data_IF_403885919838
#
_entry.id   IF_403885919838
#
_cell.length_a   1.000
_cell.length_b   1.000
_cell.length_c   1.000
_cell.angle_alpha   90.00
_cell.angle_beta   90.00
_cell.angle_gamma   90.00
#
_symmetry.space_group_name_H-M   'P 1'
#
loop_
_entity.id
_entity.type
_entity.pdbx_description
1 polymer ?
#
# COMPACT_ATOMS: atom_id res chain seq x y z
N UNK A 1 -20.59 29.51 25.53
CA UNK A 1 -20.97 28.72 24.51
C UNK A 1 -20.42 27.61 24.13
N UNK A 2 -20.92 26.81 25.12
CA UNK A 2 -20.50 25.19 25.03
C UNK A 2 -21.11 24.33 23.66
N UNK A 3 -20.42 24.42 22.61
CA UNK A 3 -20.39 23.64 21.73
C UNK A 3 -20.55 21.70 22.12
N UNK A 4 -22.22 21.68 22.21
CA UNK A 4 -22.24 19.79 22.48
C UNK A 4 -21.75 19.34 21.06
N UNK A 5 -20.59 18.69 21.36
CA UNK A 5 -19.58 18.43 20.06
C UNK A 5 -20.54 16.55 20.01
N UNK A 6 -21.68 16.87 18.44
CA UNK A 6 -21.94 15.58 18.51
C UNK A 6 -21.54 14.12 18.15
N UNK A 7 -21.24 12.87 18.82
CA UNK A 7 -20.81 12.15 18.64
C UNK A 7 -21.25 11.45 17.04
N UNK A 8 -20.26 10.57 16.40
CA UNK A 8 -20.08 10.48 15.54
C UNK A 8 -21.92 9.64 15.03
N UNK A 9 -22.56 9.16 16.31
CA UNK A 9 -23.84 8.80 15.74
C UNK A 9 -25.00 9.55 15.75
N UNK A 10 -24.33 10.74 15.97
CA UNK A 10 -25.84 11.75 15.81
C UNK A 10 -25.42 12.52 14.63
N UNK A 11 -24.72 12.85 13.85
CA UNK A 11 -24.53 13.18 12.24
C UNK A 11 -25.03 12.41 11.47
N UNK A 12 -26.02 12.78 10.67
CA UNK A 12 -26.91 12.48 9.77
C UNK A 12 -25.97 11.34 9.31
N UNK A 13 -26.67 10.34 8.28
CA UNK A 13 -26.17 8.69 7.76
C UNK A 13 -26.47 9.56 6.28
N UNK A 14 -26.43 10.65 5.80
CA UNK A 14 -26.37 11.21 4.47
C UNK A 14 -24.74 11.62 4.03
N UNK A 15 -24.31 11.14 3.16
CA UNK A 15 -23.33 11.41 2.59
C UNK A 15 -21.97 11.33 2.91
N UNK A 16 -21.75 10.90 3.94
CA UNK A 16 -20.37 10.68 4.83
C UNK A 16 -20.24 9.90 5.70
N UNK A 17 -20.98 8.70 6.09
CA UNK A 17 -20.90 7.49 7.16
C UNK A 17 -20.19 6.41 6.48
N UNK A 18 -19.88 5.73 7.74
CA UNK A 18 -18.44 4.36 7.38
C UNK A 18 -19.32 4.28 6.52
N UNK A 19 -21.09 3.77 6.02
CA UNK A 19 -21.32 2.88 5.35
C UNK A 19 -21.23 3.53 3.74
N UNK A 20 -21.70 5.00 3.68
CA UNK A 20 -21.35 5.32 2.25
C UNK A 20 -19.77 5.29 1.67
N UNK A 21 -18.90 5.07 2.73
CA UNK A 21 -17.52 4.82 2.36
C UNK A 21 -17.01 3.71 2.15
N UNK A 22 -17.77 2.38 3.01
CA UNK A 22 -17.88 1.14 2.32
C UNK A 22 -18.58 0.97 1.37
N UNK A 23 -19.34 1.24 1.13
CA UNK A 23 -20.21 0.95 -0.31
C UNK A 23 -19.38 1.65 -1.78
N UNK A 24 -18.92 2.89 -1.50
CA UNK A 24 -17.77 3.69 -2.80
C UNK A 24 -16.70 2.50 -2.69
N UNK A 25 -16.17 2.29 -1.66
CA UNK A 25 -15.36 1.37 -1.53
C UNK A 25 -15.30 -0.59 -2.25
N UNK A 26 -16.84 -1.13 -1.87
CA UNK A 26 -16.84 -2.21 -2.29
C UNK A 26 -17.51 -2.02 -3.62
N UNK A 27 -18.20 -1.01 -4.54
CA UNK A 27 -18.26 -0.81 -5.79
C UNK A 27 -16.87 -0.78 -6.69
N UNK A 28 -15.69 0.14 -6.24
CA UNK A 28 -14.66 0.17 -6.56
C UNK A 28 -13.62 -0.94 -6.83
N UNK A 29 -13.44 -1.92 -5.73
CA UNK A 29 -13.34 -2.72 -5.53
C UNK A 29 -14.01 -4.13 -6.53
N UNK A 30 -15.32 -3.91 -6.10
CA UNK A 30 -16.07 -5.59 -6.56
C UNK A 30 -16.21 -6.49 -5.17
N UNK A 31 -15.71 -6.03 -3.91
CA UNK A 31 -15.74 -6.69 -2.52
C UNK A 31 -16.59 -7.49 -2.36
N UNK A 32 -16.63 -8.82 -2.54
CA UNK A 32 -17.68 -9.77 -2.61
C UNK A 32 -18.35 -9.62 -0.74
N UNK A 33 -19.68 -10.13 -1.23
CA UNK A 33 -20.46 -9.93 -0.15
C UNK A 33 -20.05 -10.21 1.77
N UNK A 34 -19.65 -11.59 1.26
CA UNK A 34 -18.33 -12.32 2.17
C UNK A 34 -17.16 -11.72 2.66
N UNK A 35 -16.72 -10.37 3.13
CA UNK A 35 -15.99 -9.82 3.18
C UNK A 35 -16.51 -8.49 3.95
N UNK A 36 -15.71 -8.60 5.70
CA UNK A 36 -15.91 -7.04 6.37
C UNK A 36 -14.86 -6.32 5.50
N UNK A 37 -15.34 -4.72 5.54
CA UNK A 37 -14.30 -3.67 5.54
C UNK A 37 -14.49 -3.00 6.50
N UNK A 38 -13.17 -2.75 7.04
CA UNK A 38 -13.06 -2.20 8.58
C UNK A 38 -12.30 -0.97 8.38
N UNK A 39 -12.33 0.00 8.80
CA UNK A 39 -11.65 1.63 9.32
C UNK A 39 -11.17 1.76 10.31
N UNK A 40 -9.84 1.33 10.65
CA UNK A 40 -9.13 1.02 11.75
C UNK A 40 -8.48 2.03 11.80
N UNK A 41 -7.94 1.87 13.47
CA UNK A 41 -6.66 3.07 13.43
C UNK A 41 -5.16 2.54 13.54
N UNK A 42 -4.05 3.22 13.74
CA UNK A 42 -2.60 2.73 13.90
C UNK A 42 -1.90 2.14 13.14
N UNK A 43 -2.76 2.73 11.36
CA UNK A 43 -1.67 2.57 10.25
C UNK A 43 -1.94 1.07 9.62
N UNK A 44 -0.76 0.85 8.75
CA UNK A 44 -0.30 -0.25 8.29
C UNK A 44 0.54 -1.58 9.82
N UNK A 45 1.56 -0.20 10.53
CA UNK A 45 2.31 -0.49 11.70
C UNK A 45 1.47 -1.47 12.69
N UNK A 46 0.28 -0.99 13.07
CA UNK A 46 -0.72 -1.69 13.89
C UNK A 46 -1.10 -3.15 13.00
N UNK A 47 -1.48 -2.87 12.19
CA UNK A 47 -2.15 -4.41 11.27
C UNK A 47 -0.66 -5.47 11.33
N UNK A 48 0.41 -4.75 11.29
CA UNK A 48 1.46 -5.61 11.46
C UNK A 48 1.34 -6.92 12.77
N UNK A 49 0.82 -6.14 13.74
CA UNK A 49 0.75 -6.39 15.18
C UNK A 49 -0.61 -7.34 14.59
N UNK A 50 -1.70 -6.62 14.53
CA UNK A 50 -3.01 -7.24 14.51
C UNK A 50 -3.28 -8.10 13.94
N UNK A 51 -3.00 -8.21 12.75
CA UNK A 51 -3.10 -9.99 11.54
C UNK A 51 -2.49 -10.96 12.66
N UNK A 52 -1.27 -11.35 12.86
CA UNK A 52 -0.83 -12.89 13.38
C UNK A 52 -1.66 -12.48 15.08
N UNK A 53 -2.22 -11.40 15.79
CA UNK A 53 -3.23 -12.01 17.13
C UNK A 53 -4.59 -12.02 16.40
N UNK A 54 -4.83 -12.03 14.98
CA UNK A 54 -5.85 -12.68 14.99
C UNK A 54 -5.98 -13.66 13.73
N UNK A 55 -4.96 -13.87 13.00
CA UNK A 55 -5.09 -15.10 12.12
C UNK A 55 -4.21 -16.28 13.24
N UNK A 56 -3.16 -16.01 13.63
CA UNK A 56 -2.39 -17.12 14.30
C UNK A 56 -2.53 -17.36 15.65
N UNK A 57 -2.57 -18.82 15.81
CA UNK A 57 -2.14 -19.09 16.92
C UNK A 57 -0.58 -18.94 17.27
N UNK A 58 -0.45 -18.73 19.00
CA UNK A 58 1.18 -18.63 19.38
C UNK A 58 2.01 -19.67 18.92
N UNK A 59 1.83 -20.83 18.21
CA UNK A 59 2.65 -21.72 17.85
C UNK A 59 2.27 -22.26 16.35
N UNK A 60 1.24 -21.52 15.86
CA UNK A 60 0.91 -21.48 14.64
C UNK A 60 2.22 -20.88 13.37
N UNK A 61 2.61 -21.50 12.13
CA UNK A 61 3.32 -21.25 11.42
C UNK A 61 3.22 -19.76 10.20
N UNK A 62 3.39 -19.01 10.05
CA UNK A 62 3.13 -18.02 9.34
C UNK A 62 4.07 -17.96 8.08
N UNK A 63 3.58 -18.02 6.97
CA UNK A 63 4.60 -17.69 5.77
C UNK A 63 4.79 -16.14 5.44
N UNK A 64 6.25 -16.08 4.55
CA UNK A 64 5.71 -14.38 4.46
C UNK A 64 6.83 -13.99 3.17
N UNK A 65 6.78 -13.38 2.39
CA UNK A 65 8.00 -12.95 1.25
C UNK A 65 8.46 -11.66 1.65
N UNK A 66 10.32 -11.77 1.82
CA UNK A 66 10.63 -10.66 1.79
C UNK A 66 10.96 -9.98 0.92
N UNK A 67 10.70 -8.81 0.41
CA UNK A 67 11.24 -7.81 -0.75
C UNK A 67 11.12 -6.67 -0.57
N UNK A 68 11.80 -6.55 0.49
CA UNK A 68 12.28 -5.27 0.97
C UNK A 68 11.65 -4.47 2.61
N UNK A 69 11.53 -3.44 2.27
CA UNK A 69 11.70 -2.75 4.22
C UNK A 69 10.28 -3.09 4.61
N UNK A 70 9.36 -2.45 4.14
CA UNK A 70 8.01 -2.97 4.58
C UNK A 70 7.99 -4.57 5.09
N UNK A 71 7.68 -5.40 4.63
CA UNK A 71 7.53 -6.80 4.45
C UNK A 71 8.61 -7.28 5.84
N UNK A 72 10.02 -6.89 5.41
CA UNK A 72 10.85 -6.87 6.38
C UNK A 72 10.70 -6.24 8.17
N UNK A 73 9.64 -5.40 8.25
CA UNK A 73 9.14 -4.67 9.09
C UNK A 73 7.80 -5.75 9.69
N UNK A 74 6.80 -6.38 8.86
CA UNK A 74 5.63 -6.83 8.92
C UNK A 74 6.55 -8.45 9.40
N UNK A 75 7.28 -9.02 8.96
CA UNK A 75 8.02 -10.11 9.57
C UNK A 75 8.73 -9.96 10.79
N UNK A 76 9.23 -8.93 11.03
CA UNK A 76 10.17 -8.41 12.45
C UNK A 76 8.72 -8.77 13.77
N UNK A 77 7.90 -8.24 13.33
CA UNK A 77 6.86 -7.58 13.96
C UNK A 77 6.04 -9.33 14.21
N UNK A 78 5.67 -10.00 13.33
CA UNK A 78 4.80 -11.56 13.49
C UNK A 78 5.93 -11.97 14.15
N UNK A 79 7.06 -12.40 14.55
CA UNK A 79 8.00 -13.18 14.97
C UNK A 79 7.93 -13.10 16.46
N UNK A 80 7.19 -11.99 16.85
CA UNK A 80 6.73 -11.99 18.16
C UNK A 80 5.66 -12.41 18.93
N UNK A 81 5.04 -13.04 17.70
CA UNK A 81 3.45 -13.86 18.04
C UNK A 81 3.42 -14.96 17.51
N UNK A 82 4.25 -15.71 16.82
CA UNK A 82 4.00 -16.82 16.04
C UNK A 82 5.64 -17.25 15.19
N UNK A 83 5.24 -18.39 14.61
CA UNK A 83 6.46 -19.10 13.98
C UNK A 83 6.12 -18.53 12.64
N UNK A 84 7.32 -17.81 12.36
CA UNK A 84 7.28 -17.05 10.95
C UNK A 84 8.27 -17.55 10.34
N UNK A 85 7.96 -18.32 8.89
CA UNK A 85 9.14 -18.84 7.81
C UNK A 85 8.82 -17.48 6.72
N UNK A 86 10.17 -17.68 6.26
CA UNK A 86 10.09 -16.47 5.05
C UNK A 86 10.75 -17.88 3.78
N UNK A 87 9.36 -17.69 3.47
CA UNK A 87 9.43 -18.66 2.01
C UNK A 87 10.20 -18.23 0.59
N UNK A 88 10.22 -16.89 0.59
CA UNK A 88 11.51 -16.23 -0.53
C UNK A 88 11.87 -15.02 0.52
N UNK A 89 13.24 -14.13 -0.39
CA UNK A 89 13.75 -13.44 0.25
C UNK A 89 14.70 -12.93 -1.01
N UNK A 90 14.21 -11.78 -1.27
CA UNK A 90 14.89 -10.75 -2.23
C UNK A 90 16.39 -10.02 -1.95
N UNK A 91 17.03 -10.60 -0.71
CA UNK A 91 18.06 -9.92 0.21
C UNK A 91 19.14 -10.11 -1.07
N UNK A 92 19.69 -11.31 -1.56
CA UNK A 92 20.48 -11.28 -2.66
C UNK A 92 20.53 -10.56 -3.95
N UNK A 93 19.56 -10.04 -4.41
CA UNK A 93 19.23 -8.73 -5.55
C UNK A 93 19.25 -7.54 -5.11
N UNK A 94 19.98 -7.50 -3.54
CA UNK A 94 19.23 -5.80 -3.00
C UNK A 94 18.07 -5.55 -3.14
N UNK A 95 17.01 -6.75 -2.71
CA UNK A 95 15.40 -6.04 -2.84
C UNK A 95 15.45 -5.15 -4.50
N UNK A 96 15.71 -5.30 -5.64
CA UNK A 96 15.83 -5.11 -6.76
C UNK A 96 14.96 -5.57 -7.74
N UNK A 97 14.00 -6.84 -7.29
CA UNK A 97 13.27 -7.49 -8.01
C UNK A 97 12.09 -8.39 -7.16
N UNK A 98 11.57 -9.17 -7.38
CA UNK A 98 10.49 -9.85 -6.76
C UNK A 98 10.27 -11.69 -7.28
N UNK A 99 10.59 -12.72 -6.38
CA UNK A 99 10.26 -13.81 -6.60
C UNK A 99 9.80 -14.17 -7.62
N UNK A 100 10.24 -15.34 -8.84
CA UNK A 100 9.16 -15.83 -9.92
C UNK A 100 8.45 -16.59 -9.09
N UNK A 101 7.00 -16.14 -10.04
CA UNK A 101 5.27 -16.59 -9.69
C UNK A 101 5.48 -18.30 -9.16
N UNK A 102 6.71 -19.01 -9.84
CA UNK A 102 6.41 -20.50 -9.42
C UNK A 102 7.24 -20.42 -8.61
N UNK A 103 8.47 -20.11 -8.39
CA UNK A 103 8.89 -20.25 -6.30
C UNK A 103 8.29 -19.95 -5.79
N UNK A 104 7.04 -19.39 -5.38
CA UNK A 104 6.71 -19.41 -4.08
C UNK A 104 6.16 -20.64 -3.89
N UNK A 105 6.01 -21.29 -2.42
CA UNK A 105 5.91 -22.71 -2.30
C UNK A 105 5.14 -22.51 -0.86
N UNK A 106 4.23 -22.00 -0.65
CA UNK A 106 3.42 -21.84 0.90
C UNK A 106 3.48 -23.34 1.58
N UNK A 107 3.75 -23.34 3.04
CA UNK A 107 3.84 -23.90 3.76
C UNK A 107 2.18 -24.60 3.99
N UNK A 108 2.33 -26.24 3.95
CA UNK A 108 0.88 -26.48 4.14
C UNK A 108 0.73 -26.60 5.66
N UNK A 109 -0.83 -25.43 5.84
CA UNK A 109 -1.29 -26.13 6.85
C UNK A 109 -0.33 -24.17 7.77
N UNK A 110 0.36 -23.57 7.15
CA UNK A 110 0.73 -22.32 8.04
C UNK A 110 -0.65 -21.30 7.48
N UNK A 111 -1.26 -20.50 8.76
CA UNK A 111 -2.08 -19.77 8.95
C UNK A 111 -2.52 -18.93 7.90
N UNK A 112 -1.62 -18.03 7.44
CA UNK A 112 -1.66 -16.94 6.13
C UNK A 112 -0.34 -17.12 5.46
N UNK A 113 -0.29 -16.74 4.06
CA UNK A 113 0.88 -16.30 3.41
C UNK A 113 1.13 -14.76 3.23
N UNK A 114 1.90 -13.88 3.98
CA UNK A 114 1.70 -12.29 3.91
C UNK A 114 3.00 -11.75 2.59
N UNK A 115 2.40 -11.13 1.73
CA UNK A 115 3.12 -10.24 1.05
C UNK A 115 2.95 -9.01 1.13
N UNK A 116 4.09 -8.38 0.17
CA UNK A 116 3.80 -6.77 0.22
C UNK A 116 4.13 -6.16 -1.45
N UNK A 117 2.30 -6.14 -1.86
CA UNK A 117 2.28 -6.36 -3.17
C UNK A 117 3.49 -5.13 -4.23
N UNK A 118 3.82 -4.03 -3.27
CA UNK A 118 4.40 -2.32 -3.88
C UNK A 118 5.23 -2.37 -2.15
N UNK A 119 6.54 -2.06 -2.76
CA UNK A 119 7.91 -1.86 -1.52
C UNK A 119 7.94 -0.44 -1.32
N UNK A 120 7.54 0.40 -1.36
CA UNK A 120 6.94 2.11 -1.59
C UNK A 120 8.53 2.29 -1.29
N UNK A 121 9.49 1.67 -1.00
CA UNK A 121 10.64 2.62 -0.45
C UNK A 121 12.12 1.90 -1.71
N UNK A 122 11.82 1.06 -2.14
CA UNK A 122 12.49 0.33 -3.27
C UNK A 122 12.34 0.69 -4.06
N UNK A 123 10.51 0.91 -4.29
CA UNK A 123 9.78 0.61 -5.90
C UNK A 123 9.58 -0.32 -6.77
N UNK A 124 9.79 -1.36 -6.15
CA UNK A 124 9.35 -3.20 -6.13
C UNK A 124 8.15 -3.32 -5.83
N UNK A 125 7.82 -4.02 -7.48
CA UNK A 125 6.26 -4.08 -7.46
C UNK A 125 6.02 -5.35 -8.18
N UNK A 126 4.87 -6.78 -7.42
CA UNK A 126 4.73 -7.46 -8.25
C UNK A 126 3.91 -7.64 -9.51
N UNK A 127 4.52 -8.36 -10.21
CA UNK A 127 3.20 -7.58 -11.82
C UNK A 127 2.20 -9.18 -11.84
N UNK A 128 2.30 -10.17 -10.50
CA UNK A 128 1.33 -10.95 -10.35
C UNK A 128 0.72 -11.20 -8.63
N UNK A 129 -0.45 -11.64 -8.06
CA UNK A 129 -0.73 -12.27 -6.90
C UNK A 129 0.00 -13.49 -7.30
N UNK A 130 0.82 -13.80 -6.03
CA UNK A 130 0.81 -15.38 -5.58
C UNK A 130 -0.41 -15.88 -5.72
N UNK A 131 0.23 -17.25 -5.56
CA UNK A 131 -0.99 -18.13 -5.82
C UNK A 131 -0.61 -18.79 -4.38
N UNK A 132 -1.44 -19.13 -3.11
CA UNK A 132 -1.36 -19.54 -2.20
C UNK A 132 -2.31 -20.96 -1.58
N UNK A 133 -3.09 -20.96 -2.87
CA UNK A 133 -3.80 -22.88 -2.53
C UNK A 133 -4.82 -22.17 -0.83
N UNK A 134 -4.73 -23.53 -0.05
CA UNK A 134 -5.65 -23.41 1.01
C UNK A 134 -5.21 -22.23 1.42
N UNK A 135 -4.43 -21.76 1.37
CA UNK A 135 -3.71 -20.93 2.66
C UNK A 135 -4.45 -19.62 2.63
N UNK A 136 -4.21 -18.88 3.54
CA UNK A 136 -4.86 -17.45 3.41
C UNK A 136 -3.98 -16.36 2.64
N UNK A 137 -4.51 -15.49 1.69
CA UNK A 137 -3.13 -14.96 1.36
C UNK A 137 -3.51 -13.04 2.14
N UNK A 138 -2.58 -12.52 2.74
CA UNK A 138 -2.14 -11.43 3.55
C UNK A 138 -1.58 -10.46 2.47
N UNK A 139 -2.56 -9.24 2.46
CA UNK A 139 -1.11 -8.26 1.82
C UNK A 139 -1.56 -6.32 1.96
N UNK A 140 -0.39 -6.37 2.28
CA UNK A 140 -0.18 -4.87 2.54
C UNK A 140 -0.24 -4.00 1.26
N UNK A 141 -1.52 -3.37 0.67
CA UNK A 141 -1.61 -2.85 -0.13
C UNK A 141 -1.66 -1.12 0.30
N UNK A 142 -0.57 -0.69 1.06
CA UNK A 142 -0.82 0.39 1.36
C UNK A 142 -0.45 1.50 0.43
N UNK A 143 0.36 1.03 -0.69
CA UNK A 143 1.25 2.20 -1.88
C UNK A 143 0.78 1.76 -2.95
N UNK A 144 -0.73 0.90 -3.27
CA UNK A 144 -0.70 0.45 -4.51
C UNK A 144 -2.64 0.02 -3.96
N UNK A 145 -3.07 0.23 -3.06
CA UNK A 145 -4.31 0.19 -3.69
C UNK A 145 -4.87 0.90 -3.89
N UNK A 146 -6.42 0.90 -4.77
CA UNK A 146 -6.98 1.62 -5.48
C UNK A 146 -6.31 2.38 -7.12
N UNK A 147 -4.84 1.50 -7.29
CA UNK A 147 -4.37 2.03 -8.09
C UNK A 147 -4.46 1.49 -9.62
N UNK A 148 -5.45 0.58 -9.56
CA UNK A 148 -5.89 -0.37 -10.58
C UNK A 148 -6.90 -1.57 -9.96
N UNK A 149 -7.70 -2.26 -11.04
CA UNK A 149 -8.69 -3.13 -10.83
C UNK A 149 -7.75 -4.78 -10.31
N UNK A 150 -8.17 -4.74 -8.95
CA UNK A 150 -7.74 -6.51 -8.32
C UNK A 150 -8.96 -7.35 -7.96
N UNK A 151 -8.46 -8.37 -8.18
CA UNK A 151 -9.63 -9.60 -7.89
C UNK A 151 -9.83 -9.88 -6.10
N UNK A 152 -10.87 -8.91 -5.31
CA UNK A 152 -10.41 -9.01 -4.06
C UNK A 152 -11.04 -10.68 -3.42
N UNK A 153 -11.15 -11.50 -4.25
CA UNK A 153 -11.13 -13.24 -3.86
C UNK A 153 -10.58 -13.75 -3.85
N UNK A 154 -9.33 -13.52 -4.09
CA UNK A 154 -8.20 -13.79 -4.10
C UNK A 154 -7.17 -13.83 -2.96
N UNK A 155 -7.83 -12.82 -2.14
CA UNK A 155 -7.37 -12.48 -0.70
C UNK A 155 -8.25 -13.15 0.61
N UNK A 156 -7.33 -13.92 1.24
CA UNK A 156 -7.85 -13.61 2.98
C UNK A 156 -8.14 -12.37 3.48
N UNK A 157 -7.07 -11.57 3.34
CA UNK A 157 -7.20 -10.32 4.04
C UNK A 157 -6.39 -9.21 3.07
N UNK A 158 -6.84 -7.73 2.69
CA UNK A 158 -5.90 -6.81 2.56
C UNK A 158 -6.14 -5.65 3.59
N UNK A 159 -4.86 -4.85 3.75
CA UNK A 159 -4.68 -3.92 4.61
C UNK A 159 -4.03 -3.07 4.00
N UNK A 160 -4.41 -1.56 4.52
CA UNK A 160 -4.05 -0.54 3.46
C UNK A 160 -3.42 0.77 4.53
N UNK A 161 -2.93 1.63 4.41
CA UNK A 161 -2.62 2.55 5.54
C UNK A 161 -2.93 3.83 4.05
N UNK A 162 -4.16 4.73 4.67
CA UNK A 162 -4.87 5.66 4.19
C UNK A 162 -3.46 7.08 3.20
N UNK A 163 -2.24 6.76 3.94
CA UNK A 163 -2.07 8.18 3.38
C UNK A 163 -1.38 8.38 2.11
N UNK A 164 -1.83 7.66 1.46
CA UNK A 164 -1.07 7.34 -0.22
C UNK A 164 -2.06 7.83 -0.84
N UNK A 165 -2.61 6.60 -1.71
CA UNK A 165 -4.00 6.63 -2.57
C UNK A 165 -5.18 6.61 -1.76
N UNK A 166 -5.61 6.54 -0.12
CA UNK A 166 -6.68 6.70 0.22
C UNK A 166 -7.37 7.70 0.84
N UNK A 167 -6.11 8.82 1.25
CA UNK A 167 -7.09 9.78 2.06
C UNK A 167 -5.45 10.08 3.21
N UNK A 168 -5.99 10.85 4.12
CA UNK A 168 -4.86 11.32 5.16
C UNK A 168 -4.45 10.33 5.84
N UNK A 169 -3.34 10.03 6.68
CA UNK A 169 -2.95 9.30 7.90
C UNK A 169 -3.44 9.23 8.66
N UNK A 170 -3.19 7.72 9.71
CA UNK A 170 -3.84 8.18 10.86
C UNK A 170 -4.97 6.78 10.77
N UNK A 171 -6.18 7.16 9.50
CA UNK A 171 -6.58 6.20 9.03
C UNK A 171 -5.95 4.80 8.38
N UNK A 172 -6.35 3.26 8.74
CA UNK A 172 -6.01 2.12 8.16
C UNK A 172 -7.56 0.88 7.91
N UNK A 173 -7.31 0.61 6.56
CA UNK A 173 -8.23 0.12 5.65
C UNK A 173 -7.81 -1.46 6.09
N UNK A 174 -8.81 -2.28 6.06
CA UNK A 174 -8.77 -3.69 6.54
C UNK A 174 -9.94 -4.28 5.73
N UNK A 175 -9.53 -5.32 4.72
CA UNK A 175 -10.65 -5.88 4.27
C UNK A 175 -10.48 -7.13 4.32
N UNK A 176 -11.49 -7.84 5.27
CA UNK A 176 -11.18 -9.47 5.57
C UNK A 176 -12.00 -10.43 5.06
N UNK A 177 -11.84 -11.55 5.10
CA UNK A 177 -13.02 -12.51 4.34
C UNK A 177 -13.33 -12.98 5.98
N UNK A 178 -14.97 -13.10 6.01
CA UNK A 178 -15.60 -13.79 7.32
C UNK A 178 -15.22 -14.70 7.92
N UNK A 179 -14.59 -15.89 7.25
CA UNK A 179 -14.62 -16.73 7.76
C UNK A 179 -12.95 -16.97 8.42
N UNK A 180 -12.07 -15.26 8.29
CA UNK A 180 -11.02 -15.41 9.34
C UNK A 180 -11.22 -14.79 10.51
N UNK A 181 -12.91 -13.92 10.36
CA UNK A 181 -13.19 -13.55 11.80
C UNK A 181 -13.49 -14.36 12.94
N UNK A 182 -12.98 -14.29 14.42
CA UNK A 182 -13.15 -14.38 15.46
C UNK A 182 -12.49 -15.51 15.45
N UNK A 183 -11.41 -15.22 14.92
CA UNK A 183 -9.86 -16.34 15.17
C UNK A 183 -8.99 -15.70 15.96
N UNK A 184 -9.28 -14.39 17.01
CA UNK A 184 -8.44 -13.83 17.50
C UNK A 184 -7.93 -14.55 19.07
N UNK A 185 -6.83 -14.41 19.19
CA UNK A 185 -5.90 -15.58 20.23
C UNK A 185 -6.53 -14.61 21.98
N UNK A 186 -6.75 -16.00 22.65
CA UNK A 186 -7.51 -15.65 23.71
C UNK A 186 -6.18 -14.06 24.10
N UNK A 187 -6.41 -13.32 24.95
CA UNK A 187 -5.82 -12.01 25.66
C UNK A 187 -5.48 -11.08 24.22
N UNK A 188 -5.92 -10.81 22.89
CA UNK A 188 -6.03 -9.90 21.92
C UNK A 188 -6.77 -8.82 22.58
N UNK A 189 -6.45 -7.60 22.78
CA UNK A 189 -7.30 -6.58 23.20
C UNK A 189 -8.07 -5.95 22.23
N UNK A 190 -9.46 -6.05 22.28
CA UNK A 190 -10.92 -5.27 21.42
C UNK A 190 -10.63 -4.64 20.45
N UNK A 191 -9.42 -3.50 20.44
CA UNK A 191 -9.00 -2.54 19.90
C UNK A 191 -8.57 -3.14 18.23
N UNK A 192 -8.24 -4.48 18.99
CA UNK A 192 -7.26 -4.91 17.91
C UNK A 192 -7.98 -6.29 17.50
N UNK A 193 -9.20 -6.54 18.07
CA UNK A 193 -9.87 -7.83 17.29
C UNK A 193 -10.72 -7.74 15.94
N UNK A 194 -10.68 -7.96 15.24
CA UNK A 194 -11.47 -7.92 13.97
C UNK A 194 -12.53 -8.25 14.04
N UNK A 195 -13.34 -9.19 14.95
CA UNK A 195 -14.64 -9.40 15.78
C UNK A 195 -15.35 -8.19 15.69
N UNK A 196 -14.45 -7.71 17.51
CA UNK A 196 -15.02 -6.74 17.76
C UNK A 196 -15.58 -5.64 17.23
N UNK A 197 -14.39 -5.43 16.47
CA UNK A 197 -14.19 -3.97 15.06
C UNK A 197 -15.74 -4.56 13.82
N UNK A 198 -15.97 -5.24 14.12
CA UNK A 198 -16.53 -5.47 12.63
C UNK A 198 -18.16 -5.67 13.33
N UNK A 199 -18.23 -6.24 14.32
CA UNK A 199 -19.50 -6.11 15.11
C UNK A 199 -20.06 -4.77 15.16
N UNK A 200 -19.45 -3.59 16.05
CA UNK A 200 -19.36 -2.51 15.72
C UNK A 200 -19.28 -1.87 15.00
N UNK A 201 -19.04 -1.95 13.27
CA UNK A 201 -19.27 -1.17 12.00
C UNK A 201 -17.83 -0.18 12.36
N UNK A 202 -16.44 -1.09 13.06
CA UNK A 202 -15.32 -0.26 13.13
C UNK A 202 -15.60 1.04 14.02
N UNK A 203 -16.65 1.28 14.64
CA UNK A 203 -16.96 2.10 16.03
C UNK A 203 -16.74 1.57 17.31
N UNK A 204 -15.92 1.18 17.63
CA UNK A 204 -15.87 0.29 18.98
C UNK A 204 -15.63 1.24 19.91
N UNK A 205 -14.62 2.32 19.34
CA UNK A 205 -14.48 3.05 20.30
C UNK A 205 -14.80 4.80 18.97
N UNK A 206 -14.36 5.89 19.41
CA UNK A 206 -14.45 6.78 18.42
C UNK A 206 -13.54 6.72 17.15
N UNK A 207 -14.01 6.79 16.37
CA UNK A 207 -13.27 6.51 14.89
C UNK A 207 -12.57 7.64 14.57
N UNK A 208 -11.54 7.17 13.69
CA UNK A 208 -10.93 8.80 12.87
C UNK A 208 -11.80 9.26 11.77
N UNK A 209 -12.86 10.23 12.37
CA UNK A 209 -14.09 10.52 11.22
C UNK A 209 -13.62 11.40 10.42
N UNK A 210 -12.82 12.55 10.37
CA UNK A 210 -12.03 13.31 9.72
C UNK A 210 -11.74 12.34 8.39
N UNK A 211 -10.40 11.48 8.74
CA UNK A 211 -9.99 10.36 7.63
C UNK A 211 -10.83 9.57 6.97
N UNK A 212 -12.05 8.98 7.78
CA UNK A 212 -12.75 8.06 7.17
C UNK A 212 -13.70 9.62 6.04
N UNK A 213 -13.81 10.60 6.26
CA UNK A 213 -14.78 11.91 5.56
C UNK A 213 -13.92 12.19 4.53
N UNK A 214 -12.79 11.93 4.40
CA UNK A 214 -11.66 12.20 3.06
C UNK A 214 -11.37 10.91 2.36
N UNK A 215 -11.55 9.36 2.86
CA UNK A 215 -11.18 8.66 2.39
C UNK A 215 -12.41 8.41 1.12
N UNK A 216 -13.96 8.95 2.04
CA UNK A 216 -14.97 8.78 0.80
C UNK A 216 -15.09 9.51 0.12
N UNK A 217 -14.82 11.15 0.29
CA UNK A 217 -14.60 12.08 -0.94
C UNK A 217 -13.55 11.43 -1.79
N UNK A 218 -12.40 10.77 -1.50
CA UNK A 218 -11.70 10.51 -2.48
C UNK A 218 -12.41 8.92 -3.37
N UNK A 219 -12.72 8.48 -2.74
CA UNK A 219 -13.81 7.38 -3.44
C UNK A 219 -14.83 7.49 -4.27
N UNK A 220 -15.34 8.56 -4.15
CA UNK A 220 -16.21 9.53 -4.84
C UNK A 220 -15.60 9.84 -6.41
N UNK A 221 -14.39 10.45 -5.71
CA UNK A 221 -13.71 11.01 -6.73
C UNK A 221 -13.16 10.22 -8.14
N UNK A 222 -12.73 8.74 -7.19
CA UNK A 222 -12.47 7.86 -8.37
C UNK A 222 -13.34 7.17 -9.35
N UNK A 223 -14.80 6.85 -8.62
CA UNK A 223 -15.87 7.06 -9.47
C UNK A 223 -16.08 7.93 -10.46
N UNK A 224 -16.02 9.11 -10.05
CA UNK A 224 -16.22 9.93 -11.48
C UNK A 224 -15.29 10.26 -12.62
N UNK A 225 -13.96 10.24 -11.79
CA UNK A 225 -12.70 9.57 -12.77
C UNK A 225 -12.95 8.71 -13.96
N UNK A 226 -13.73 7.66 -13.92
CA UNK A 226 -13.91 6.57 -14.64
C UNK A 226 -13.66 5.15 -14.20
N UNK A 227 -13.41 5.42 -12.67
CA UNK A 227 -13.26 4.02 -11.52
C UNK A 227 -11.62 3.27 -11.83
N UNK A 228 -11.92 2.47 -11.10
CA UNK A 228 -9.82 1.55 -11.46
C UNK A 228 -9.56 1.16 -12.58
N UNK A 229 -10.59 1.09 -13.69
CA UNK A 229 -9.99 0.99 -14.90
C UNK A 229 -9.47 1.97 -15.70
N UNK A 230 -10.12 2.73 -15.62
CA UNK A 230 -9.36 4.58 -15.84
C UNK A 230 -7.77 4.84 -15.00
N UNK A 231 -8.31 4.90 -13.96
CA UNK A 231 -7.33 5.08 -13.19
C UNK A 231 -5.78 4.29 -13.33
N UNK A 232 -5.98 2.83 -13.48
CA UNK A 232 -4.99 2.01 -13.57
C UNK A 232 -4.54 2.36 -15.04
N UNK A 233 -5.19 2.63 -16.25
CA UNK A 233 -4.49 3.17 -17.49
C UNK A 233 -3.54 4.45 -17.05
N UNK A 234 -3.88 5.50 -16.24
CA UNK A 234 -3.75 6.65 -16.44
C UNK A 234 -1.81 6.35 -15.59
N UNK A 235 -2.18 5.77 -14.55
CA UNK A 235 -1.24 5.26 -13.61
C UNK A 235 -0.02 4.55 -14.66
N UNK A 236 -0.91 3.49 -15.45
CA UNK A 236 0.48 2.78 -16.37
C UNK A 236 1.19 3.88 -17.31
N UNK A 237 0.07 4.38 -17.78
CA UNK A 237 0.96 5.72 -18.76
C UNK A 237 1.92 6.59 -18.24
N UNK A 238 1.65 7.32 -16.32
CA UNK A 238 2.65 7.71 -16.06
C UNK A 238 3.86 7.16 -15.79
N UNK A 239 3.85 5.91 -15.43
CA UNK A 239 4.69 4.78 -15.12
C UNK A 239 5.22 4.98 -16.46
N UNK A 240 4.85 3.89 -17.19
CA UNK A 240 5.83 3.85 -18.63
C UNK A 240 6.55 5.43 -19.19
N UNK A 241 6.02 6.31 -19.35
CA UNK A 241 6.61 7.30 -19.30
C UNK A 241 7.79 8.19 -18.91
N UNK A 242 7.67 7.77 -17.45
CA UNK A 242 8.46 7.98 -16.40
C UNK A 242 10.04 7.27 -17.07
N UNK A 243 9.87 5.65 -16.96
CA UNK A 243 10.48 4.88 -16.64
C UNK A 243 11.06 5.02 -18.15
N UNK A 244 10.68 5.41 -19.45
CA UNK A 244 11.44 5.15 -20.61
C UNK A 244 11.87 6.55 -20.48
N UNK A 245 12.03 7.77 -20.09
CA UNK A 245 12.88 8.91 -20.09
C UNK A 245 13.82 8.41 -18.80
N UNK A 246 13.91 7.45 -18.19
CA UNK A 246 15.24 7.07 -17.24
C UNK A 246 16.29 6.63 -18.18
N UNK A 247 15.30 5.14 -18.51
CA UNK A 247 15.76 4.06 -19.60
C UNK A 247 16.88 4.79 -21.05
N UNK A 248 16.05 5.50 -21.34
CA UNK A 248 16.70 6.52 -22.76
C UNK A 248 17.71 7.39 -22.35
N UNK A 249 18.16 7.95 -21.40
CA UNK A 249 18.48 8.84 -20.82
C UNK A 249 20.17 8.85 -21.00
N UNK A 250 20.25 7.52 -20.63
CA UNK A 250 21.70 7.32 -20.96
C UNK A 250 22.62 8.05 -19.59
N UNK A 251 21.82 8.72 -18.93
CA UNK A 251 22.17 9.18 -17.89
C UNK A 251 21.32 9.18 -16.04
N UNK A 252 19.94 8.22 -16.49
CA UNK A 252 20.01 8.48 -15.31
C UNK A 252 19.53 6.36 -15.02
N UNK A 253 19.33 6.03 -14.10
CA UNK A 253 19.04 4.48 -14.07
C UNK A 253 18.20 3.81 -12.56
N UNK A 254 17.44 3.24 -13.08
CA UNK A 254 16.47 2.99 -12.03
C UNK A 254 17.39 1.49 -11.58
N UNK A 255 17.23 1.52 -9.92
CA UNK A 255 17.68 0.18 -9.21
C UNK A 255 16.59 -0.84 -9.51
N UNK A 256 15.17 -0.86 -10.11
CA UNK A 256 14.76 -2.07 -10.47
C UNK A 256 14.55 -2.90 -11.78
N UNK A 257 14.27 -4.04 -11.42
CA UNK A 257 14.60 -5.10 -12.08
C UNK A 257 13.21 -4.84 -13.52
N UNK A 258 12.94 -4.16 -14.53
CA UNK A 258 12.34 -3.80 -15.26
C UNK A 258 10.49 -4.47 -15.49
N UNK A 259 10.97 -5.74 -14.98
CA UNK A 259 9.49 -6.96 -14.31
C UNK A 259 9.04 -6.52 -13.35
N UNK A 260 9.46 -5.74 -12.52
CA UNK A 260 9.66 -5.81 -10.76
C UNK A 260 9.54 -4.46 -10.60
N UNK A 261 9.07 -3.05 -11.43
CA UNK A 261 9.24 -1.65 -11.43
C UNK A 261 7.50 -1.20 -10.80
N UNK A 262 7.46 -0.22 -9.55
CA UNK A 262 6.12 0.21 -9.37
C UNK A 262 5.65 1.32 -10.21
N UNK A 263 4.68 1.24 -10.29
CA UNK A 263 3.66 2.23 -10.88
C UNK A 263 3.82 3.58 -10.03
N UNK A 264 4.15 3.59 -9.14
CA UNK A 264 3.32 4.35 -7.51
C UNK A 264 4.97 5.18 -7.13
N UNK A 265 6.09 4.71 -6.99
CA UNK A 265 7.54 4.55 -6.47
C UNK A 265 8.08 4.15 -7.30
N UNK A 266 8.65 5.10 -8.20
CA UNK A 266 9.96 5.27 -9.40
C UNK A 266 11.18 5.73 -8.58
N UNK A 267 12.23 4.71 -8.43
CA UNK A 267 13.59 5.55 -7.79
C UNK A 267 14.34 5.62 -8.67
N UNK A 268 15.20 5.93 -8.87
CA UNK A 268 16.52 6.41 -9.84
C UNK A 268 17.47 7.08 -8.98
N UNK A 269 18.34 7.32 -10.00
CA UNK A 269 19.88 7.58 -9.49
C UNK A 269 20.59 8.29 -10.58
N UNK A 270 21.83 8.93 -10.04
CA UNK A 270 22.30 9.60 -11.16
C UNK A 270 23.81 9.10 -10.88
N UNK A 271 24.84 9.36 -12.14
CA UNK A 271 26.18 9.05 -12.05
C UNK A 271 26.89 9.70 -10.86
N UNK A 272 26.80 10.88 -10.49
CA UNK A 272 27.67 11.74 -9.84
C UNK A 272 26.69 11.83 -8.46
N UNK A 273 26.59 11.38 -7.52
CA UNK A 273 25.72 10.94 -6.10
C UNK A 273 25.94 12.00 -5.48
N UNK A 274 27.16 12.83 -5.55
CA UNK A 274 27.49 14.48 -5.34
C UNK A 274 26.40 15.47 -5.40
N UNK A 275 25.48 15.24 -6.86
CA UNK A 275 24.52 15.97 -7.29
C UNK A 275 23.51 15.70 -7.13
N UNK A 276 23.02 14.49 -6.29
CA UNK A 276 21.37 14.21 -6.05
C UNK A 276 21.23 15.30 -5.12
N UNK A 277 21.73 16.13 -3.87
CA UNK A 277 21.28 17.23 -3.86
C UNK A 277 20.91 18.33 -4.27
N UNK A 278 22.02 18.63 -5.20
CA UNK A 278 22.16 20.05 -6.17
C UNK A 278 20.33 18.95 -6.92
N UNK A 279 20.62 17.74 -7.83
CA UNK A 279 18.90 17.82 -8.16
C UNK A 279 17.59 18.13 -7.66
N UNK A 280 17.88 17.83 -6.20
CA UNK A 280 16.81 17.64 -5.31
C UNK A 280 16.41 19.32 -4.96
N UNK A 281 17.36 19.83 -4.91
CA UNK A 281 16.89 21.46 -4.58
C UNK A 281 17.13 22.22 -6.16
N UNK A 282 17.70 21.94 -7.05
CA UNK A 282 17.03 22.55 -8.30
C UNK A 282 15.25 22.31 -9.13
N UNK A 283 15.01 20.91 -8.78
CA UNK A 283 14.10 20.68 -8.80
C UNK A 283 13.03 21.21 -7.74
N UNK A 284 13.22 21.31 -6.76
CA UNK A 284 12.44 22.03 -5.78
C UNK A 284 12.08 23.47 -6.27
N UNK A 285 12.84 24.33 -6.78
CA UNK A 285 12.50 25.77 -7.57
C UNK A 285 11.86 25.63 -8.33
N UNK A 286 12.24 24.09 -9.23
CA UNK A 286 11.35 24.33 -10.52
C UNK A 286 9.65 24.40 -10.20
N UNK A 287 9.72 23.70 -8.64
CA UNK A 287 8.00 23.66 -8.23
C UNK A 287 7.83 21.71 -8.10
N UNK A 288 9.02 21.06 -8.23
CA UNK A 288 9.34 19.77 -7.92
C UNK A 288 9.45 19.60 -6.78
N UNK A 289 8.70 19.14 -5.71
CA UNK A 289 9.09 19.08 -4.55
C UNK A 289 9.13 17.11 -4.35
N UNK A 290 9.76 17.23 -3.05
CA UNK A 290 10.27 15.62 -2.72
C UNK A 290 10.60 14.48 -3.04
N UNK A 291 11.34 14.62 -3.82
CA UNK A 291 12.25 13.92 -4.96
C UNK A 291 13.11 13.18 -4.27
N UNK A 292 13.50 13.64 -3.10
CA UNK A 292 14.95 13.08 -2.15
C UNK A 292 14.37 11.72 -1.80
N UNK A 293 15.23 10.88 -2.25
CA UNK A 293 15.44 8.95 -1.93
C UNK A 293 15.04 8.80 -0.45
N UNK A 294 14.50 8.16 -0.07
CA UNK A 294 14.89 7.48 1.36
C UNK A 294 15.98 7.49 1.66
N UNK A 295 16.19 7.37 3.25
CA UNK A 295 17.71 7.57 3.63
C UNK A 295 18.55 6.06 3.98
N UNK A 296 17.71 5.16 3.88
CA UNK A 296 18.43 3.91 3.63
C UNK A 296 19.00 3.57 2.32
N UNK A 297 18.35 4.10 1.12
CA UNK A 297 18.29 3.67 -0.49
C UNK A 297 19.26 4.81 -1.18
N UNK A 298 19.05 5.73 -0.42
CA UNK A 298 19.42 6.87 -1.57
C UNK A 298 18.88 7.59 -2.56
N UNK A 299 19.40 8.36 -3.08
CA UNK A 299 19.00 8.45 -5.00
C UNK A 299 17.75 9.42 -4.67
N UNK A 300 16.97 9.50 -5.97
CA UNK A 300 15.88 10.21 -5.63
C UNK A 300 14.76 9.02 -6.20
N UNK A 301 13.41 9.47 -5.99
CA UNK A 301 12.60 8.79 -5.82
C UNK A 301 10.86 10.03 -6.13
N UNK A 302 10.55 9.56 -6.97
CA UNK A 302 9.40 9.94 -7.65
C UNK A 302 8.08 9.52 -7.14
N UNK A 303 6.99 9.87 -6.00
CA UNK A 303 5.55 8.76 -5.62
C UNK A 303 4.74 9.59 -7.09
N UNK A 304 4.45 8.83 -7.81
CA UNK A 304 3.08 9.44 -9.04
C UNK A 304 1.87 8.60 -8.34
N UNK A 305 1.38 8.53 -7.30
CA UNK A 305 -0.02 8.06 -6.81
C UNK A 305 -1.40 8.47 -7.74
N UNK A 306 -2.26 8.01 -7.15
CA UNK A 306 -3.74 8.20 -8.32
C UNK A 306 -3.69 9.45 -9.01
N UNK A 307 -3.69 10.40 -7.67
CA UNK A 307 -3.70 12.23 -7.82
C UNK A 307 -2.58 12.49 -7.99
N UNK A 308 -1.53 12.23 -8.88
CA UNK A 308 -0.46 13.14 -9.64
C UNK A 308 -1.01 12.75 -11.08
N UNK A 309 -1.13 14.14 -11.47
CA UNK A 309 -1.59 14.56 -12.85
C UNK A 309 -0.65 13.88 -13.98
N UNK A 310 -1.32 13.36 -15.40
CA UNK A 310 0.08 13.03 -15.85
C UNK A 310 1.12 14.77 -16.39
N UNK A 311 0.39 15.92 -16.22
CA UNK A 311 1.24 17.17 -16.44
C UNK A 311 2.33 17.18 -15.24
N UNK A 312 1.65 16.42 -14.40
CA UNK A 312 3.20 16.38 -13.03
C UNK A 312 4.62 15.66 -13.31
N UNK A 313 4.25 14.56 -13.90
CA UNK A 313 5.27 13.40 -14.57
C UNK A 313 5.86 13.92 -15.73
N UNK A 314 5.31 15.03 -16.80
CA UNK A 314 5.77 15.52 -17.75
C UNK A 314 6.47 16.47 -17.55
N UNK A 315 6.55 17.38 -16.46
CA UNK A 315 7.25 18.21 -15.79
C UNK A 315 8.41 17.81 -15.75
N UNK A 316 8.31 16.65 -14.40
CA UNK A 316 9.61 15.72 -14.51
C UNK A 316 10.61 15.82 -14.78
N UNK A 317 9.96 14.40 -16.02
CA UNK A 317 10.84 14.49 -17.57
C UNK A 317 11.50 15.19 -18.20
N UNK A 318 10.81 16.70 -18.64
CA UNK A 318 11.51 17.77 -18.67
C UNK A 318 12.69 18.32 -18.12
N UNK A 319 12.11 18.82 -16.71
CA UNK A 319 13.26 18.73 -15.87
C UNK A 319 14.53 18.08 -15.62
N UNK A 320 14.45 16.44 -15.81
CA UNK A 320 15.63 15.68 -15.98
C UNK A 320 15.98 16.26 -16.98
N UNK A 321 15.57 16.07 -18.44
CA UNK A 321 16.33 16.63 -18.92
C UNK A 321 17.26 17.90 -19.47
N UNK A 322 16.83 19.01 -18.86
CA UNK A 322 17.49 19.66 -18.31
C UNK A 322 18.69 19.51 -17.29
N UNK A 323 18.43 19.08 -16.32
CA UNK A 323 19.46 18.85 -14.93
C UNK A 323 20.92 17.96 -16.52
N UNK A 324 20.11 17.16 -17.54
CA UNK A 324 21.17 15.95 -17.77
C UNK A 324 22.28 17.29 -18.57
N UNK A 325 21.77 17.91 -19.04
CA UNK A 325 22.18 18.64 -20.09
C UNK A 325 23.14 19.96 -19.88
N UNK A 326 23.39 20.22 -18.39
CA UNK A 326 23.69 21.16 -17.60
C UNK A 326 24.47 20.31 -17.15
N UNK A 327 24.84 19.58 -16.07
CA UNK A 327 25.69 18.65 -15.55
C UNK A 327 25.64 17.13 -15.76
N UNK A 328 25.25 16.40 -17.18
CA UNK A 328 25.57 15.18 -17.72
C UNK A 328 27.12 15.40 -18.28
#
# INVERSE_FOLDING_TARGET
FFFKQKTAYEIPKRDWSSDVCSSDLRDLLSIPSNYKVLFLQGGATGQFTAIPLNLAGAEATVDYVNTGAWSKKAIGEAKRFCKVNVIADEAASNYSTVPAADSLRPTPGAAYLHYTPNETIGGVEFPYVPAAGAVPLVADMSSNILSRPIDVSRFGLIYAGAQKNIGPSGLVLVIVRDDLIGKARAGTPPIWDYEAMANEGSMLNTPPTFGIYMAGLVFAWLKREGGLVAIGERNRQKAEMLYAAIDSSGYYKSPVAANSRSWMNVPFTIPKPELEKTFCAEAAKAGLANLEGHRSVGGMRASIYNAMPLAGVEALIRFMGEFQRRHG
#
